data_IF_868823201146
#
_entry.id   IF_868823201146
#
_cell.length_a   1.000
_cell.length_b   1.000
_cell.length_c   1.000
_cell.angle_alpha   90.00
_cell.angle_beta   90.00
_cell.angle_gamma   90.00
#
_symmetry.space_group_name_H-M   'P 1'
#
loop_
_entity.id
_entity.type
_entity.pdbx_description
1 polymer ?
#
# COMPACT_ATOMS: atom_id res chain seq x y z
N UNK A 1 -32.63 -51.84 -34.96
CA UNK A 1 -32.19 -52.81 -36.40
C UNK A 1 -30.50 -52.33 -36.26
N UNK A 2 -29.66 -52.58 -36.24
CA UNK A 2 -28.48 -52.22 -36.14
C UNK A 2 -27.79 -51.96 -37.33
N UNK A 3 -27.26 -50.52 -38.08
CA UNK A 3 -27.26 -49.59 -39.10
C UNK A 3 -26.37 -50.55 -39.65
N UNK A 4 -26.17 -51.35 -41.13
CA UNK A 4 -25.59 -52.18 -41.30
C UNK A 4 -24.72 -51.71 -42.87
N UNK A 5 -23.66 -50.55 -42.47
CA UNK A 5 -22.79 -49.91 -42.97
C UNK A 5 -21.90 -51.04 -43.61
N UNK A 6 -21.40 -50.77 -45.12
CA UNK A 6 -20.18 -51.47 -45.57
C UNK A 6 -18.88 -51.78 -44.51
N UNK A 7 -18.42 -53.12 -44.77
CA UNK A 7 -17.11 -53.23 -43.93
C UNK A 7 -15.76 -52.39 -44.65
N UNK A 8 -15.66 -52.14 -45.80
CA UNK A 8 -14.66 -51.77 -46.44
C UNK A 8 -14.66 -50.75 -47.14
N UNK A 9 -15.07 -49.65 -46.25
CA UNK A 9 -15.85 -48.52 -47.80
C UNK A 9 -14.14 -47.81 -48.18
N UNK A 10 -14.23 -47.29 -49.81
CA UNK A 10 -13.58 -46.71 -49.73
C UNK A 10 -13.86 -45.19 -49.53
N UNK A 11 -12.29 -44.44 -49.94
CA UNK A 11 -13.29 -43.24 -49.07
C UNK A 11 -13.92 -42.29 -50.18
N UNK A 12 -15.01 -41.98 -49.67
CA UNK A 12 -16.19 -41.12 -50.71
C UNK A 12 -16.67 -41.79 -50.67
N UNK A 13 -17.26 -43.02 -50.34
CA UNK A 13 -18.03 -43.74 -50.87
C UNK A 13 -19.17 -43.43 -49.78
N UNK A 14 -20.90 -43.74 -50.54
CA UNK A 14 -21.70 -43.43 -50.02
C UNK A 14 -23.07 -44.69 -49.75
N UNK A 15 -23.44 -44.18 -48.59
CA UNK A 15 -24.12 -45.69 -48.04
C UNK A 15 -26.19 -44.62 -47.68
N UNK A 16 -27.02 -44.82 -47.90
CA UNK A 16 -28.34 -44.72 -47.46
C UNK A 16 -28.87 -45.65 -47.46
N UNK A 17 -29.01 -44.87 -45.76
CA UNK A 17 -30.11 -45.43 -44.95
C UNK A 17 -30.80 -44.49 -44.14
N UNK A 18 -32.10 -45.02 -43.78
CA UNK A 18 -33.46 -43.92 -43.31
C UNK A 18 -33.45 -42.86 -44.42
N UNK A 19 -33.59 -42.53 -45.79
CA UNK A 19 -33.54 -41.55 -46.32
C UNK A 19 -32.47 -40.37 -46.07
N UNK A 20 -31.05 -40.90 -45.24
CA UNK A 20 -30.10 -40.43 -45.33
C UNK A 20 -28.63 -40.60 -46.26
N UNK A 21 -28.13 -40.06 -46.98
CA UNK A 21 -27.20 -40.46 -47.52
C UNK A 21 -25.96 -40.33 -46.97
N UNK A 22 -25.26 -41.00 -46.65
CA UNK A 22 -23.96 -40.81 -45.91
C UNK A 22 -22.95 -41.49 -46.77
N UNK A 23 -21.56 -40.26 -46.68
CA UNK A 23 -19.86 -40.43 -47.12
C UNK A 23 -19.22 -40.82 -46.52
N UNK A 24 -18.45 -41.92 -46.49
CA UNK A 24 -17.17 -42.36 -45.51
C UNK A 24 -15.70 -41.49 -45.69
N UNK A 25 -15.23 -41.24 -44.83
CA UNK A 25 -14.28 -40.36 -44.27
C UNK A 25 -13.50 -41.71 -44.08
N UNK A 26 -12.18 -41.99 -45.17
CA UNK A 26 -11.07 -42.80 -44.72
C UNK A 26 -9.99 -42.40 -43.68
N UNK A 27 -9.70 -41.08 -43.99
CA UNK A 27 -8.60 -40.45 -43.25
C UNK A 27 -9.45 -40.33 -41.37
N UNK A 28 -10.80 -40.37 -41.13
CA UNK A 28 -11.73 -40.31 -39.95
C UNK A 28 -11.95 -42.18 -39.47
N UNK A 29 -12.35 -42.61 -40.70
CA UNK A 29 -12.79 -44.35 -40.61
C UNK A 29 -13.99 -43.98 -40.13
N UNK A 30 -14.79 -43.05 -40.50
CA UNK A 30 -15.93 -42.82 -39.72
C UNK A 30 -17.09 -42.50 -41.12
N UNK A 31 -18.23 -43.08 -41.44
CA UNK A 31 -19.17 -42.35 -42.19
C UNK A 31 -20.02 -41.16 -41.67
N UNK A 32 -20.22 -40.04 -42.44
CA UNK A 32 -20.49 -38.91 -42.13
C UNK A 32 -22.07 -38.57 -42.73
N UNK A 33 -23.19 -38.26 -42.05
CA UNK A 33 -23.90 -37.30 -42.48
C UNK A 33 -23.89 -36.11 -43.57
N UNK A 34 -24.62 -36.13 -44.34
CA UNK A 34 -24.81 -34.86 -45.14
C UNK A 34 -24.10 -33.91 -44.20
N UNK A 35 -23.20 -32.97 -43.85
CA UNK A 35 -23.06 -31.85 -43.34
C UNK A 35 -24.49 -31.03 -43.50
N UNK A 36 -25.39 -30.93 -43.52
CA UNK A 36 -26.40 -29.52 -43.42
C UNK A 36 -26.02 -28.88 -42.13
N UNK A 37 -24.62 -28.22 -41.94
CA UNK A 37 -24.06 -27.59 -40.70
C UNK A 37 -24.95 -26.45 -40.51
N UNK A 38 -26.12 -26.26 -41.54
CA UNK A 38 -27.26 -25.33 -40.75
C UNK A 38 -28.67 -25.74 -40.08
N UNK A 39 -28.80 -25.52 -39.33
CA UNK A 39 -30.15 -25.45 -38.86
C UNK A 39 -31.56 -25.66 -39.78
N UNK A 40 -30.87 -25.05 -41.10
CA UNK A 40 -32.09 -24.94 -42.41
C UNK A 40 -32.26 -26.26 -42.83
N UNK A 41 -31.19 -27.16 -42.72
CA UNK A 41 -30.81 -28.23 -43.82
C UNK A 41 -31.30 -29.63 -42.82
N UNK A 42 -32.10 -29.24 -41.78
CA UNK A 42 -32.76 -30.91 -41.64
C UNK A 42 -34.28 -30.49 -42.06
N UNK A 43 -35.09 -31.75 -42.62
CA UNK A 43 -36.24 -31.90 -42.75
C UNK A 43 -37.44 -31.64 -41.90
N UNK A 44 -37.36 -31.29 -40.72
CA UNK A 44 -38.11 -30.42 -39.45
C UNK A 44 -37.82 -29.11 -39.35
N UNK A 45 -36.90 -28.81 -39.87
CA UNK A 45 -36.74 -27.04 -39.36
C UNK A 45 -37.09 -26.37 -40.36
N UNK A 46 -37.01 -25.27 -39.69
CA UNK A 46 -37.34 -23.95 -41.07
C UNK A 46 -36.57 -23.25 -41.54
N UNK A 47 -36.53 -23.68 -43.10
CA UNK A 47 -35.99 -23.36 -44.39
C UNK A 47 -34.84 -22.21 -44.17
N UNK A 48 -35.24 -21.35 -43.54
CA UNK A 48 -34.55 -20.41 -43.58
C UNK A 48 -34.36 -19.28 -42.37
N UNK A 49 -33.75 -18.82 -41.32
CA UNK A 49 -33.34 -17.68 -40.63
C UNK A 49 -33.82 -16.80 -41.05
N UNK A 50 -34.05 -16.21 -41.86
CA UNK A 50 -34.14 -14.21 -42.00
C UNK A 50 -35.64 -14.09 -41.22
N UNK A 51 -35.28 -13.01 -40.63
CA UNK A 51 -36.63 -12.78 -39.92
C UNK A 51 -36.70 -12.85 -38.88
N UNK A 52 -35.83 -14.23 -38.26
CA UNK A 52 -36.19 -15.19 -36.81
C UNK A 52 -35.57 -14.42 -36.07
N UNK A 53 -34.73 -13.80 -36.13
CA UNK A 53 -33.62 -12.73 -34.96
C UNK A 53 -34.91 -12.38 -33.67
N UNK A 54 -34.75 -13.10 -32.42
CA UNK A 54 -34.99 -12.92 -31.34
C UNK A 54 -36.02 -13.82 -30.85
N UNK A 55 -35.99 -14.89 -31.91
CA UNK A 55 -37.63 -15.98 -31.73
C UNK A 55 -36.37 -17.35 -31.11
N UNK A 56 -37.51 -17.72 -30.23
CA UNK A 56 -36.85 -19.60 -29.84
C UNK A 56 -37.48 -20.76 -31.22
N UNK A 57 -36.38 -21.71 -30.33
CA UNK A 57 -36.87 -22.88 -31.33
C UNK A 57 -38.05 -23.62 -30.49
N UNK A 58 -38.87 -24.21 -30.68
CA UNK A 58 -39.81 -24.72 -30.45
C UNK A 58 -40.31 -25.94 -30.73
N UNK A 59 -40.91 -26.95 -30.29
CA UNK A 59 -41.80 -28.04 -31.04
C UNK A 59 -43.38 -27.35 -31.01
N UNK A 60 -43.59 -28.01 -32.16
CA UNK A 60 -44.45 -27.02 -32.62
C UNK A 60 -46.19 -28.13 -31.96
N UNK A 61 -47.23 -27.25 -32.30
CA UNK A 61 -48.43 -27.84 -31.31
C UNK A 61 -48.54 -29.60 -31.79
N UNK A 62 -48.41 -29.67 -32.70
CA UNK A 62 -48.31 -31.34 -33.26
C UNK A 62 -47.05 -32.49 -32.31
N UNK A 63 -46.26 -31.85 -32.26
CA UNK A 63 -44.95 -32.74 -31.51
C UNK A 63 -44.09 -33.11 -32.89
N UNK A 64 -44.06 -32.46 -34.05
CA UNK A 64 -43.82 -33.55 -35.38
C UNK A 64 -42.73 -32.63 -36.22
N UNK A 65 -42.16 -30.89 -35.99
CA UNK A 65 -41.61 -30.42 -36.45
C UNK A 65 -41.31 -28.89 -35.42
N UNK A 66 -39.52 -28.54 -35.29
CA UNK A 66 -39.19 -27.52 -34.73
C UNK A 66 -39.50 -26.34 -35.48
N UNK A 67 -40.25 -25.49 -34.69
CA UNK A 67 -40.56 -24.07 -35.96
C UNK A 67 -39.95 -22.65 -34.61
N UNK A 68 -39.65 -21.73 -35.14
CA UNK A 68 -39.17 -20.34 -34.48
C UNK A 68 -40.50 -19.78 -34.14
N UNK A 69 -40.89 -19.58 -32.99
CA UNK A 69 -41.79 -19.04 -32.20
C UNK A 69 -41.09 -17.64 -31.91
N UNK A 70 -42.19 -16.61 -31.89
CA UNK A 70 -41.73 -15.63 -30.72
C UNK A 70 -42.22 -16.03 -29.62
N UNK A 71 -41.10 -15.30 -28.70
CA UNK A 71 -41.30 -15.79 -27.29
C UNK A 71 -42.31 -15.08 -26.96
N UNK A 72 -43.44 -15.44 -26.48
CA UNK A 72 -44.53 -14.75 -26.21
C UNK A 72 -44.06 -13.41 -24.91
N UNK A 73 -44.32 -12.44 -25.00
CA UNK A 73 -43.91 -11.55 -23.97
C UNK A 73 -44.53 -12.14 -22.80
N UNK A 74 -43.64 -12.86 -21.74
CA UNK A 74 -44.66 -13.28 -20.86
C UNK A 74 -44.23 -14.80 -20.72
N UNK A 75 -43.97 -15.18 -21.13
CA UNK A 75 -43.29 -17.12 -20.85
C UNK A 75 -42.29 -16.90 -19.20
N UNK A 76 -42.04 -15.73 -18.89
CA UNK A 76 -41.13 -16.04 -17.81
C UNK A 76 -39.84 -16.35 -16.94
N UNK A 77 -38.69 -16.03 -18.53
CA UNK A 77 -37.56 -16.08 -18.19
C UNK A 77 -37.36 -15.14 -17.85
N UNK A 78 -36.23 -15.45 -16.43
CA UNK A 78 -35.58 -14.36 -15.85
C UNK A 78 -34.99 -13.41 -16.24
N UNK A 79 -34.33 -11.77 -16.19
CA UNK A 79 -33.70 -11.28 -16.91
C UNK A 79 -32.41 -11.64 -16.82
N UNK A 80 -31.38 -11.53 -17.46
CA UNK A 80 -30.22 -12.33 -17.84
C UNK A 80 -29.23 -10.78 -17.31
N UNK A 81 -28.99 -10.64 -16.12
CA UNK A 81 -27.53 -9.65 -15.71
C UNK A 81 -26.35 -10.03 -16.72
N UNK A 82 -25.88 -8.43 -17.65
CA UNK A 82 -24.94 -8.67 -17.65
C UNK A 82 -23.64 -7.69 -17.68
N UNK A 83 -24.36 -6.37 -16.98
CA UNK A 83 -23.34 -5.40 -16.05
C UNK A 83 -23.65 -6.30 -14.43
N UNK A 84 -23.08 -6.75 -13.97
CA UNK A 84 -22.51 -7.21 -12.85
C UNK A 84 -22.09 -6.15 -11.61
N UNK A 85 -23.19 -5.78 -10.67
CA UNK A 85 -22.39 -4.96 -9.21
C UNK A 85 -21.77 -5.57 -9.00
N UNK A 86 -20.61 -5.13 -7.73
CA UNK A 86 -19.41 -5.27 -7.12
C UNK A 86 -20.25 -5.71 -5.92
N UNK A 87 -19.57 -7.07 -5.39
CA UNK A 87 -20.31 -7.40 -4.48
C UNK A 87 -19.93 -6.85 -2.96
N UNK A 88 -19.25 -5.60 -3.25
CA UNK A 88 -19.48 -4.68 -1.68
C UNK A 88 -18.85 -3.26 -2.44
N UNK A 89 -19.45 -2.23 -1.82
CA UNK A 89 -19.05 -0.83 -2.53
C UNK A 89 -18.86 -0.17 -0.90
N UNK A 90 -17.70 0.82 -1.11
CA UNK A 90 -17.52 1.63 -0.18
C UNK A 90 -18.30 3.18 -0.58
N UNK A 91 -19.10 3.43 0.13
CA UNK A 91 -19.80 5.43 -0.16
C UNK A 91 -18.49 6.62 0.02
N UNK A 92 -19.21 6.76 0.03
CA UNK A 92 -18.45 8.24 -0.13
C UNK A 92 -18.48 8.98 1.13
N UNK A 93 -17.24 9.06 2.32
CA UNK A 93 -17.52 9.90 3.20
C UNK A 93 -17.75 11.43 3.00
N UNK A 94 -17.62 11.78 2.46
CA UNK A 94 -17.57 13.47 1.87
C UNK A 94 -19.07 13.52 1.46
N UNK A 95 -20.11 13.11 1.20
CA UNK A 95 -21.41 13.07 0.89
C UNK A 95 -21.62 13.14 -0.10
N UNK A 96 -20.70 13.16 -1.07
CA UNK A 96 -20.71 12.94 -2.82
C UNK A 96 -21.48 11.48 -3.11
N UNK A 97 -21.94 11.62 -4.16
CA UNK A 97 -22.88 10.49 -4.09
C UNK A 97 -22.29 9.30 -4.69
N UNK A 98 -22.64 8.11 -4.81
CA UNK A 98 -21.60 6.73 -4.65
C UNK A 98 -22.65 6.03 -5.45
N UNK A 99 -22.20 5.54 -6.81
CA UNK A 99 -23.23 4.74 -7.60
C UNK A 99 -22.35 3.63 -7.81
N UNK A 100 -23.70 2.45 -8.12
CA UNK A 100 -23.12 1.66 -8.30
C UNK A 100 -24.25 0.75 -9.66
N UNK A 101 -23.81 0.19 -11.02
CA UNK A 101 -24.50 -0.27 -11.90
C UNK A 101 -24.62 -1.48 -12.18
N UNK A 102 -25.85 -1.91 -11.94
CA UNK A 102 -26.80 -3.54 -12.73
C UNK A 102 -27.52 -3.56 -14.02
N UNK A 103 -26.88 -3.71 -14.94
CA UNK A 103 -27.59 -3.97 -16.63
C UNK A 103 -28.34 -5.61 -16.99
N UNK A 104 -29.51 -5.23 -17.10
CA UNK A 104 -30.24 -6.74 -17.76
C UNK A 104 -30.51 -6.25 -18.82
N UNK A 105 -30.65 -7.41 -19.89
CA UNK A 105 -31.87 -7.59 -20.66
C UNK A 105 -32.65 -8.69 -20.72
N UNK A 106 -34.11 -8.74 -21.13
CA UNK A 106 -34.69 -9.94 -20.90
C UNK A 106 -34.66 -10.36 -22.38
N UNK A 107 -34.54 -12.07 -22.06
CA UNK A 107 -34.10 -12.82 -23.78
C UNK A 107 -35.60 -12.33 -24.41
N UNK A 108 -37.14 -12.61 -24.11
CA UNK A 108 -37.88 -12.08 -24.65
C UNK A 108 -38.27 -10.90 -24.77
N UNK A 109 -37.22 -9.57 -24.78
CA UNK A 109 -37.58 -8.29 -25.11
C UNK A 109 -38.44 -7.43 -24.46
N UNK A 110 -39.10 -7.76 -23.43
CA UNK A 110 -39.61 -7.32 -22.34
C UNK A 110 -38.77 -5.91 -21.45
N UNK A 111 -39.31 -4.40 -21.27
CA UNK A 111 -38.63 -3.61 -20.81
C UNK A 111 -37.80 -3.77 -19.34
N UNK A 112 -36.65 -3.74 -19.21
CA UNK A 112 -36.49 -4.03 -17.41
C UNK A 112 -36.80 -2.45 -16.94
N UNK A 113 -37.21 -3.02 -15.46
CA UNK A 113 -37.68 -2.22 -14.50
C UNK A 113 -36.37 -2.60 -12.99
N UNK A 114 -35.40 -1.72 -13.04
CA UNK A 114 -34.39 -1.78 -11.82
C UNK A 114 -35.36 -1.48 -10.72
N UNK A 115 -35.02 -1.95 -9.62
CA UNK A 115 -35.47 -1.85 -7.97
C UNK A 115 -34.17 -2.35 -7.01
N UNK A 116 -34.78 -1.50 -5.96
CA UNK A 116 -33.67 -1.73 -4.63
C UNK A 116 -34.94 -2.39 -3.09
N UNK A 117 -34.48 -2.50 -2.49
CA UNK A 117 -34.33 -3.58 -1.31
C UNK A 117 -33.60 -3.25 -0.50
N UNK A 118 -33.62 -2.70 0.74
CA UNK A 118 -32.85 -2.62 1.79
C UNK A 118 -32.83 -4.24 2.59
N UNK A 119 -31.51 -4.70 2.89
CA UNK A 119 -31.64 -6.21 4.12
C UNK A 119 -31.59 -6.01 5.40
N UNK A 120 -32.68 -5.13 5.90
CA UNK A 120 -33.63 -4.84 7.22
C UNK A 120 -35.09 -5.38 7.17
N UNK A 121 -35.43 -5.14 8.07
CA UNK A 121 -36.88 -5.99 8.41
C UNK A 121 -37.95 -5.22 8.56
N UNK A 122 -37.90 -3.88 7.95
CA UNK A 122 -38.67 -3.12 7.47
C UNK A 122 -38.60 -2.38 6.00
N UNK A 123 -37.61 -2.82 5.11
CA UNK A 123 -37.06 -2.06 3.99
C UNK A 123 -36.84 -0.82 4.26
N UNK A 124 -36.69 -0.09 5.40
CA UNK A 124 -36.75 1.07 5.79
C UNK A 124 -34.94 1.61 5.08
N UNK A 125 -34.58 3.04 4.65
CA UNK A 125 -33.41 3.56 4.19
C UNK A 125 -32.63 3.57 5.43
N UNK A 126 -31.09 3.25 5.01
CA UNK A 126 -30.18 2.84 5.94
C UNK A 126 -30.37 4.36 6.43
N UNK A 127 -29.16 4.46 7.35
CA UNK A 127 -29.14 5.86 8.43
C UNK A 127 -28.05 6.03 7.57
N UNK A 128 -26.71 5.40 7.06
CA UNK A 128 -25.80 5.81 6.05
C UNK A 128 -26.28 6.51 4.64
N UNK A 129 -27.31 6.59 4.68
CA UNK A 129 -27.47 7.84 3.56
C UNK A 129 -28.71 8.53 3.98
N UNK A 130 -28.04 9.90 3.44
CA UNK A 130 -29.04 11.17 3.91
C UNK A 130 -30.01 11.09 2.86
N UNK A 131 -30.25 10.44 1.62
CA UNK A 131 -31.40 10.35 1.12
C UNK A 131 -31.71 9.08 0.04
N UNK A 132 -32.97 9.10 -0.13
CA UNK A 132 -33.04 7.51 -1.05
C UNK A 132 -32.38 7.74 -2.00
N UNK A 133 -32.35 6.22 -2.17
CA UNK A 133 -31.57 5.72 -3.55
C UNK A 133 -32.05 5.94 -4.87
N UNK A 134 -31.80 6.55 -5.90
CA UNK A 134 -32.39 7.16 -7.40
C UNK A 134 -31.65 5.96 -8.06
N UNK A 135 -32.91 5.72 -9.26
CA UNK A 135 -32.62 4.61 -10.14
C UNK A 135 -32.57 4.92 -11.71
N UNK A 136 -31.81 5.08 -12.49
CA UNK A 136 -31.84 5.75 -13.69
C UNK A 136 -32.32 4.30 -14.47
N UNK A 137 -33.78 4.12 -14.42
CA UNK A 137 -34.01 2.91 -15.58
C UNK A 137 -33.92 2.73 -16.45
N UNK A 138 -33.26 3.41 -17.61
CA UNK A 138 -32.56 3.52 -18.71
C UNK A 138 -31.18 2.58 -18.72
N UNK A 139 -30.17 3.10 -17.70
CA UNK A 139 -28.90 2.59 -17.39
C UNK A 139 -28.63 1.30 -16.28
N UNK A 140 -29.89 1.34 -15.22
CA UNK A 140 -29.30 0.15 -14.32
C UNK A 140 -28.44 1.14 -13.63
N UNK A 141 -28.51 2.39 -13.21
CA UNK A 141 -27.52 2.97 -12.31
C UNK A 141 -28.27 3.54 -11.37
N UNK A 142 -28.06 2.61 -9.98
CA UNK A 142 -28.39 2.93 -8.68
C UNK A 142 -27.25 4.29 -7.92
N UNK A 143 -27.99 5.46 -7.90
CA UNK A 143 -27.14 6.52 -7.20
C UNK A 143 -27.50 6.34 -5.47
N UNK A 144 -26.61 6.11 -4.57
CA UNK A 144 -26.82 6.38 -3.15
C UNK A 144 -26.14 8.00 -2.68
N UNK A 145 -26.98 8.59 -2.04
CA UNK A 145 -26.31 9.72 -1.13
C UNK A 145 -26.20 9.53 0.03
N UNK A 146 -24.60 9.49 0.25
CA UNK A 146 -24.48 8.85 1.74
C UNK A 146 -24.40 10.46 2.88
N UNK A 147 -25.22 9.56 3.83
CA UNK A 147 -24.48 10.80 5.41
C UNK A 147 -23.35 11.60 5.23
N UNK A 148 -22.83 12.49 5.76
CA UNK A 148 -21.91 12.85 6.28
C UNK A 148 -21.82 13.21 8.09
N UNK A 149 -22.74 12.51 8.49
CA UNK A 149 -22.54 12.15 10.12
C UNK A 149 -21.76 11.34 10.33
N UNK A 150 -20.86 11.37 11.46
CA UNK A 150 -20.06 10.30 11.51
C UNK A 150 -20.76 9.24 12.40
N UNK A 151 -21.77 9.30 13.69
CA UNK A 151 -22.52 8.31 14.03
C UNK A 151 -22.64 7.34 13.19
N UNK A 152 -23.11 8.03 11.89
CA UNK A 152 -24.44 7.14 11.27
C UNK A 152 -23.38 5.74 10.39
N UNK A 153 -22.23 6.15 10.54
CA UNK A 153 -20.97 4.75 9.85
C UNK A 153 -21.17 3.56 10.18
N UNK A 154 -20.82 2.80 9.25
CA UNK A 154 -21.30 1.37 9.48
C UNK A 154 -21.72 0.92 8.12
N UNK A 155 -21.84 -0.58 8.07
CA UNK A 155 -22.46 -1.42 6.98
C UNK A 155 -24.22 -1.89 6.93
N UNK A 156 -24.47 -1.95 5.59
CA UNK A 156 -25.76 -1.99 5.33
C UNK A 156 -25.80 -2.66 3.93
N UNK A 157 -26.72 -3.61 3.58
CA UNK A 157 -27.14 -4.73 2.50
C UNK A 157 -28.36 -4.40 1.78
N UNK A 158 -27.82 -3.97 0.21
CA UNK A 158 -28.86 -4.09 -0.49
C UNK A 158 -29.27 -4.80 -1.07
N UNK A 159 -30.27 -5.32 -1.55
CA UNK A 159 -30.77 -6.05 -3.02
C UNK A 159 -31.41 -5.51 -3.90
N UNK A 160 -30.77 -5.18 -5.03
CA UNK A 160 -30.39 -4.61 -6.68
C UNK A 160 -31.60 -5.64 -7.05
N UNK A 161 -32.48 -5.46 -8.13
CA UNK A 161 -33.22 -6.51 -8.79
C UNK A 161 -33.38 -5.81 -9.98
N UNK A 162 -33.14 -6.30 -11.24
CA UNK A 162 -33.74 -6.30 -12.64
C UNK A 162 -35.19 -6.81 -12.69
N UNK A 163 -36.55 -6.37 -12.89
CA UNK A 163 -37.42 -7.45 -13.23
C UNK A 163 -38.22 -7.06 -14.59
N UNK A 164 -38.70 -7.76 -15.51
CA UNK A 164 -39.41 -7.61 -16.74
C UNK A 164 -40.96 -7.90 -16.18
N UNK A 165 -41.27 -7.83 -15.32
CA UNK A 165 -42.82 -7.48 -14.52
C UNK A 165 -43.37 -8.87 -13.79
N UNK A 166 -42.54 -10.09 -14.21
CA UNK A 166 -43.13 -11.54 -14.43
C UNK A 166 -41.93 -12.64 -13.26
N UNK A 167 -40.97 -12.05 -13.98
CA UNK A 167 -39.68 -12.50 -12.85
C UNK A 167 -38.72 -11.53 -12.75
N UNK A 168 -37.68 -11.89 -11.76
CA UNK A 168 -36.49 -10.96 -11.48
C UNK A 168 -35.25 -11.66 -11.15
N UNK A 169 -34.27 -10.94 -11.66
CA UNK A 169 -32.67 -11.11 -11.30
C UNK A 169 -32.26 -10.43 -10.17
N UNK A 170 -31.57 -10.77 -9.11
CA UNK A 170 -31.33 -10.20 -7.89
C UNK A 170 -30.01 -10.02 -7.58
N UNK A 171 -29.14 -9.05 -7.22
CA UNK A 171 -28.30 -9.07 -6.73
C UNK A 171 -27.80 -8.35 -5.33
N UNK A 172 -26.91 -9.18 -4.63
CA UNK A 172 -26.92 -8.10 -2.95
C UNK A 172 -25.16 -7.84 -3.41
N UNK A 173 -25.38 -6.41 -2.40
CA UNK A 173 -24.45 -5.48 -2.62
C UNK A 173 -23.92 -5.08 -1.42
N UNK A 174 -22.84 -5.19 -0.40
CA UNK A 174 -22.82 -4.87 0.53
C UNK A 174 -22.40 -3.34 0.85
N UNK A 175 -22.79 -2.69 1.47
CA UNK A 175 -22.52 -1.20 1.72
C UNK A 175 -22.18 -1.19 3.05
N UNK A 176 -20.43 -0.04 3.01
CA UNK A 176 -19.92 0.21 3.90
C UNK A 176 -20.14 1.94 4.10
N UNK A 177 -20.45 2.57 5.22
CA UNK A 177 -19.63 4.23 5.23
C UNK A 177 -19.07 4.07 6.48
N UNK A 178 -17.40 4.69 5.83
CA UNK A 178 -16.74 4.85 7.53
C UNK A 178 -16.00 6.18 7.14
N UNK A 179 -16.23 6.69 8.16
CA UNK A 179 -15.48 8.10 8.47
C UNK A 179 -13.42 8.02 9.24
N UNK A 180 -13.61 6.49 8.93
CA UNK A 180 -12.13 6.66 9.29
C UNK A 180 -10.93 7.28 8.76
N UNK A 181 -9.87 8.37 9.32
CA UNK A 181 -8.98 8.59 9.24
C UNK A 181 -8.27 8.09 8.07
N UNK A 182 -7.99 8.51 6.96
CA UNK A 182 -6.46 8.40 6.14
C UNK A 182 -5.67 9.21 6.39
N UNK A 183 -4.53 8.52 6.52
CA UNK A 183 -3.17 9.41 7.27
C UNK A 183 -2.19 8.97 6.23
N UNK A 184 -1.41 10.07 6.15
CA UNK A 184 0.10 10.01 5.46
C UNK A 184 0.55 10.54 7.12
N UNK A 185 2.31 9.48 6.95
CA UNK A 185 2.86 9.13 8.19
C UNK A 185 4.27 9.46 7.60
N UNK A 186 5.25 10.42 8.81
CA UNK A 186 6.69 10.29 8.46
C UNK A 186 7.34 9.66 10.25
N UNK A 187 8.03 8.77 10.01
CA UNK A 187 7.82 8.21 11.54
C UNK A 187 9.55 8.12 11.43
N UNK A 188 10.65 8.37 12.32
CA UNK A 188 12.30 8.80 12.12
C UNK A 188 12.50 8.40 13.81
N UNK A 189 13.31 7.32 13.99
CA UNK A 189 13.63 7.41 14.93
C UNK A 189 14.64 7.49 15.47
N UNK A 190 15.10 7.72 16.58
CA UNK A 190 16.31 8.24 17.78
C UNK A 190 17.52 8.19 16.67
N UNK A 191 18.46 9.07 16.57
CA UNK A 191 19.42 8.82 16.28
C UNK A 191 21.17 8.03 17.18
N UNK A 192 21.96 7.35 16.86
CA UNK A 192 22.75 6.75 17.58
C UNK A 192 23.47 7.86 18.22
N UNK A 193 24.65 7.93 18.92
CA UNK A 193 25.75 8.69 19.67
C UNK A 193 26.82 8.20 19.05
N UNK A 194 27.47 9.24 18.75
CA UNK A 194 28.93 9.08 18.13
C UNK A 194 30.21 8.89 19.23
N UNK A 195 31.06 8.16 18.36
CA UNK A 195 32.28 7.37 19.01
C UNK A 195 32.89 8.30 19.87
N UNK A 196 34.21 7.92 19.95
CA UNK A 196 35.38 9.45 20.61
C UNK A 196 36.62 8.61 20.32
N UNK A 197 38.13 8.94 20.35
CA UNK A 197 38.91 8.60 19.63
C UNK A 197 39.33 8.49 18.54
N UNK A 198 39.28 9.03 17.46
CA UNK A 198 39.00 8.99 15.96
C UNK A 198 37.88 7.79 15.78
N UNK A 199 36.85 8.23 16.44
CA UNK A 199 35.27 7.05 16.39
C UNK A 199 34.78 7.52 15.25
N UNK A 200 33.85 6.70 14.84
CA UNK A 200 32.79 6.78 13.72
C UNK A 200 31.76 7.51 14.41
N UNK A 201 31.12 8.40 13.52
CA UNK A 201 29.62 9.39 13.45
C UNK A 201 28.98 8.10 13.69
N UNK A 202 27.57 8.26 14.35
CA UNK A 202 27.00 7.54 15.12
C UNK A 202 25.46 7.33 13.93
N UNK A 203 24.88 6.31 13.18
CA UNK A 203 24.12 6.25 12.37
C UNK A 203 22.23 7.00 12.64
N UNK A 204 21.91 7.28 11.29
CA UNK A 204 20.60 8.10 11.68
C UNK A 204 19.20 7.16 11.81
N UNK A 205 18.95 7.57 12.79
CA UNK A 205 17.48 6.51 13.61
C UNK A 205 16.88 6.22 11.53
N UNK A 206 16.07 5.41 12.05
CA UNK A 206 15.42 4.75 11.17
C UNK A 206 14.16 5.84 10.19
N UNK A 207 13.72 5.43 9.66
CA UNK A 207 13.16 6.04 8.30
C UNK A 207 11.96 5.76 7.92
N UNK A 208 10.71 5.70 8.23
CA UNK A 208 9.30 5.12 7.45
C UNK A 208 8.50 6.27 7.39
N UNK A 209 7.88 6.16 6.01
CA UNK A 209 7.05 7.11 5.40
C UNK A 209 6.47 5.93 4.57
N UNK A 210 4.40 6.91 4.88
CA UNK A 210 3.80 5.71 3.70
C UNK A 210 2.36 5.83 4.11
N UNK A 211 1.54 5.55 3.71
CA UNK A 211 -0.47 6.25 4.13
C UNK A 211 -0.76 4.53 4.89
N UNK A 212 -1.80 4.64 5.43
CA UNK A 212 -2.17 3.72 6.09
C UNK A 212 -4.04 4.64 6.53
N UNK A 213 -4.87 3.79 7.21
CA UNK A 213 -6.58 4.11 7.63
C UNK A 213 -6.29 4.01 9.43
N UNK A 214 -6.83 4.90 10.05
CA UNK A 214 -7.02 4.55 11.24
C UNK A 214 -8.16 4.35 11.57
N UNK A 215 -8.68 3.78 12.64
CA UNK A 215 -10.02 3.66 13.35
C UNK A 215 -10.68 4.41 13.94
N UNK A 216 -11.79 4.79 13.62
CA UNK A 216 -12.36 6.00 14.56
C UNK A 216 -12.39 5.62 16.17
N UNK A 217 -12.52 6.79 16.91
CA UNK A 217 -12.92 6.23 18.21
C UNK A 217 -11.67 5.14 18.93
N UNK A 218 -10.41 4.87 18.03
CA UNK A 218 -9.05 3.98 18.32
C UNK A 218 -8.33 5.01 19.07
N UNK A 219 -7.52 4.75 19.88
CA UNK A 219 -6.30 5.44 20.49
C UNK A 219 -5.09 4.87 20.12
N UNK A 220 -3.84 5.83 19.06
CA UNK A 220 -3.08 4.99 18.56
C UNK A 220 -2.15 5.50 19.54
N UNK A 221 -0.93 4.77 19.91
CA UNK A 221 0.27 5.42 20.96
C UNK A 221 1.62 5.70 20.39
N UNK A 222 2.02 6.95 20.12
CA UNK A 222 2.98 7.30 19.15
C UNK A 222 4.35 7.20 20.70
N UNK A 223 5.29 6.54 20.40
CA UNK A 223 6.39 6.63 20.87
C UNK A 223 7.49 7.39 20.14
N UNK A 224 8.11 8.24 20.77
CA UNK A 224 9.04 8.70 19.82
C UNK A 224 10.54 8.40 20.86
N UNK A 225 11.28 7.66 19.57
CA UNK A 225 12.81 7.96 20.32
C UNK A 225 13.89 8.64 20.47
N UNK A 226 14.64 8.64 21.90
CA UNK A 226 15.01 9.15 22.17
C UNK A 226 16.66 9.12 21.01
N UNK A 227 17.28 9.96 20.84
CA UNK A 227 18.79 9.86 20.58
C UNK A 227 20.04 8.78 21.68
N UNK A 228 20.95 8.47 20.89
CA UNK A 228 21.69 7.75 21.81
C UNK A 228 22.63 8.97 22.01
N UNK A 229 23.50 8.34 23.68
CA UNK A 229 24.31 8.77 24.19
C UNK A 229 25.58 8.64 23.13
N UNK A 230 26.32 9.97 23.12
CA UNK A 230 28.05 9.74 22.76
C UNK A 230 28.70 9.04 23.60
N UNK A 231 29.95 8.61 23.14
CA UNK A 231 30.96 8.07 23.91
C UNK A 231 31.04 8.93 25.05
N UNK A 232 31.64 8.63 26.30
CA UNK A 232 31.45 9.58 27.30
C UNK A 232 33.21 9.27 27.28
N UNK A 233 33.85 10.41 27.70
CA UNK A 233 35.64 10.61 28.39
C UNK A 233 35.70 8.78 29.04
N UNK A 234 37.09 7.98 28.52
CA UNK A 234 37.16 6.87 28.15
C UNK A 234 36.41 5.68 27.93
N UNK A 235 36.45 4.53 28.68
CA UNK A 235 35.97 2.98 27.84
C UNK A 235 34.99 3.21 27.96
N UNK A 236 33.51 4.45 28.07
CA UNK A 236 32.24 4.22 27.56
C UNK A 236 31.73 3.93 26.44
N UNK A 237 31.19 3.27 25.73
CA UNK A 237 30.06 2.77 24.89
C UNK A 237 29.70 3.94 24.50
N UNK A 238 29.52 4.22 23.34
CA UNK A 238 28.27 4.72 22.61
C UNK A 238 26.85 4.45 22.42
N UNK A 239 26.20 4.85 22.53
CA UNK A 239 24.81 3.77 22.45
C UNK A 239 23.82 4.29 20.93
N UNK A 240 23.17 3.30 21.18
CA UNK A 240 22.19 3.21 19.48
C UNK A 240 21.36 4.59 20.10
N UNK A 241 20.44 4.77 19.29
CA UNK A 241 18.93 5.27 18.93
C UNK A 241 17.64 4.47 19.52
N UNK A 242 16.98 5.24 20.36
CA UNK A 242 15.88 4.66 20.61
C UNK A 242 15.15 4.42 19.71
N UNK A 243 13.88 3.89 18.99
CA UNK A 243 13.10 3.34 17.95
C UNK A 243 11.74 4.41 18.32
N UNK A 244 11.06 4.66 17.36
CA UNK A 244 10.03 5.33 17.07
C UNK A 244 9.10 4.56 16.30
N UNK A 245 7.89 4.63 17.48
CA UNK A 245 6.77 3.55 17.01
C UNK A 245 5.21 4.34 16.64
N UNK A 246 4.33 3.94 16.02
CA UNK A 246 3.10 3.99 15.75
C UNK A 246 2.27 2.53 16.07
N UNK A 247 1.46 2.69 17.16
CA UNK A 247 0.85 1.27 17.43
C UNK A 247 -0.52 1.46 17.53
N UNK A 248 -1.66 0.51 17.67
CA UNK A 248 -2.79 0.71 18.26
C UNK A 248 -3.76 -0.87 18.09
N UNK A 249 -4.61 -0.50 18.73
CA UNK A 249 -5.37 -1.69 18.77
C UNK A 249 -5.87 -2.05 17.19
N UNK A 250 -6.18 -3.12 16.54
CA UNK A 250 -6.58 -3.13 14.78
C UNK A 250 -5.58 -2.70 14.07
N UNK A 251 -4.33 -1.94 13.98
CA UNK A 251 -3.64 -1.43 13.54
C UNK A 251 -2.12 -2.17 13.42
N UNK A 252 -1.67 -2.64 11.76
CA UNK A 252 -0.41 -2.53 12.09
C UNK A 252 0.99 -2.07 12.64
N UNK A 253 1.53 -2.47 13.71
CA UNK A 253 2.65 -1.67 14.39
C UNK A 253 3.78 -1.10 13.18
N UNK A 254 4.24 0.17 13.49
CA UNK A 254 4.99 0.61 12.31
C UNK A 254 6.09 1.29 13.56
N UNK A 255 7.21 0.51 13.27
CA UNK A 255 9.14 0.56 14.08
C UNK A 255 9.51 1.21 13.44
N UNK A 256 10.32 2.54 13.33
CA UNK A 256 11.60 2.82 12.92
C UNK A 256 12.03 2.61 14.07
N UNK A 257 13.45 1.97 13.28
CA UNK A 257 14.75 1.39 14.51
C UNK A 257 15.27 2.57 14.67
N UNK A 258 16.17 2.47 16.05
CA UNK A 258 17.01 3.60 16.27
C UNK A 258 18.47 3.45 15.27
N UNK A 259 18.83 4.27 15.13
CA UNK A 259 20.12 4.61 14.54
C UNK A 259 21.17 3.80 15.61
N UNK A 260 22.22 3.21 14.57
CA UNK A 260 23.51 2.52 15.09
C UNK A 260 25.07 3.50 15.60
N UNK A 261 25.13 3.33 17.24
CA UNK A 261 26.47 3.68 17.21
C UNK A 261 27.50 3.69 16.50
N UNK A 262 27.50 4.87 16.96
CA UNK A 262 29.67 4.96 16.23
C UNK A 262 30.43 4.37 17.06
N UNK A 263 31.71 3.19 16.03
CA UNK A 263 32.88 2.77 16.61
C UNK A 263 33.46 3.68 17.66
N UNK A 264 33.80 3.34 18.33
CA UNK A 264 34.98 3.65 19.62
C UNK A 264 36.54 3.02 19.01
N UNK A 265 37.37 3.85 19.49
CA UNK A 265 38.89 3.71 19.36
C UNK A 265 39.06 2.26 18.84
N UNK A 266 40.78 2.45 18.11
CA UNK A 266 41.20 1.60 17.51
C UNK A 266 40.72 0.18 17.05
N UNK A 267 40.10 0.52 15.85
CA UNK A 267 39.49 -0.35 15.36
C UNK A 267 37.65 -0.97 15.75
N UNK A 268 37.21 -0.03 16.69
CA UNK A 268 35.45 -0.62 17.07
C UNK A 268 34.92 -0.13 16.35
N UNK A 269 34.21 -1.16 15.60
CA UNK A 269 32.72 -1.42 15.09
C UNK A 269 32.17 -0.32 15.44
N UNK A 270 31.03 0.16 14.44
CA UNK A 270 29.84 0.85 14.32
C UNK A 270 28.73 -0.29 14.27
N UNK A 271 27.48 0.25 15.30
CA UNK A 271 26.66 -0.30 15.51
C UNK A 271 25.75 -0.34 14.53
N UNK A 272 24.86 -1.54 14.24
CA UNK A 272 23.52 -2.06 13.27
C UNK A 272 22.83 -0.90 14.18
N UNK A 273 21.39 -0.44 12.77
CA UNK A 273 20.24 0.21 13.37
C UNK A 273 19.49 0.60 12.33
N UNK A 274 18.33 1.42 12.13
CA UNK A 274 17.67 1.98 11.40
C UNK A 274 18.84 2.42 9.81
N UNK A 275 20.09 3.19 10.56
CA UNK A 275 21.09 3.32 9.66
C UNK A 275 22.28 2.89 10.67
N UNK A 276 23.03 1.98 9.77
CA UNK A 276 23.99 1.67 11.07
C UNK A 276 25.51 3.31 11.09
N UNK A 277 26.32 3.03 12.36
CA UNK A 277 26.87 3.71 12.60
C UNK A 277 28.56 3.37 11.66
N UNK A 278 29.05 4.47 11.61
CA UNK A 278 30.83 4.36 11.39
C UNK A 278 31.66 3.49 12.38
N UNK A 279 32.58 3.07 11.70
CA UNK A 279 33.46 2.18 12.38
C UNK A 279 35.10 3.40 12.83
N UNK A 280 35.06 3.35 13.82
CA UNK A 280 36.46 3.55 14.24
C UNK A 280 38.15 3.33 13.36
N UNK A 281 38.53 4.91 13.20
CA UNK A 281 40.12 4.19 13.11
C UNK A 281 40.69 3.04 12.85
N UNK A 282 41.92 2.81 12.57
CA UNK A 282 42.16 1.27 12.38
C UNK A 282 41.19 0.37 11.69
N UNK A 283 40.78 0.47 10.68
CA UNK A 283 39.60 -0.75 9.58
C UNK A 283 38.57 -0.90 10.61
N UNK A 284 38.13 0.00 11.48
CA UNK A 284 36.93 -0.72 12.52
C UNK A 284 35.70 -0.71 11.34
N UNK A 285 35.17 -1.71 11.57
CA UNK A 285 33.92 -1.97 10.37
C UNK A 285 32.81 -0.97 10.49
N UNK A 286 32.14 -0.45 9.57
CA UNK A 286 31.02 -0.32 9.24
C UNK A 286 29.45 -1.25 9.97
N UNK A 287 28.45 -0.57 10.61
CA UNK A 287 27.33 -1.14 10.59
C UNK A 287 26.43 -1.06 10.03
N UNK A 288 25.40 -1.90 9.81
CA UNK A 288 24.65 -1.77 8.87
C UNK A 288 22.97 -1.05 8.66
N UNK A 289 22.61 -0.64 8.16
CA UNK A 289 21.04 -0.45 8.04
C UNK A 289 20.10 -1.47 7.83
N UNK A 290 19.08 -1.04 8.34
CA UNK A 290 18.07 -1.92 8.14
C UNK A 290 17.26 -1.18 6.66
N UNK A 291 17.31 -2.74 5.87
CA UNK A 291 16.37 -2.36 4.85
C UNK A 291 14.97 -1.75 4.65
N UNK A 292 14.69 -0.34 4.06
CA UNK A 292 13.46 0.38 3.97
C UNK A 292 13.31 1.13 4.83
N UNK A 293 14.46 1.49 6.23
CA UNK A 293 14.76 2.32 6.90
C UNK A 293 15.69 3.06 6.67
N UNK A 294 16.89 2.85 6.42
CA UNK A 294 18.08 3.71 6.29
C UNK A 294 19.78 2.42 5.77
N UNK A 295 20.95 3.52 5.21
CA UNK A 295 21.75 2.75 4.38
C UNK A 295 23.02 2.26 6.00
N UNK A 296 23.69 1.79 5.34
CA UNK A 296 25.06 1.46 6.30
C UNK A 296 26.07 2.83 6.64
N UNK A 297 26.87 2.61 7.74
CA UNK A 297 27.69 3.57 7.89
C UNK A 297 29.34 3.18 6.77
N UNK A 298 29.85 3.87 7.25
CA UNK A 298 31.31 3.29 6.76
C UNK A 298 32.66 2.54 7.45
N UNK A 299 33.17 1.73 6.97
CA UNK A 299 34.45 1.95 8.10
C UNK A 299 35.49 2.86 8.15
N UNK A 300 36.32 2.83 9.16
CA UNK A 300 37.30 3.48 9.39
C UNK A 300 38.33 3.26 8.27
N UNK A 301 39.36 4.73 8.13
CA UNK A 301 40.52 4.23 7.29
C UNK A 301 41.45 4.08 8.30
N UNK A 302 42.81 3.87 7.99
CA UNK A 302 43.52 3.60 8.88
C UNK A 302 44.62 4.27 9.25
N UNK A 303 45.08 3.87 10.59
CA UNK A 303 45.75 5.11 11.40
C UNK A 303 47.67 4.87 10.80
N UNK A 304 47.86 5.48 9.91
CA UNK A 304 49.36 5.65 9.47
C UNK A 304 49.35 7.46 9.26
N UNK A 305 49.08 8.08 9.85
CA UNK A 305 49.76 9.53 9.88
C UNK A 305 49.34 10.47 9.04
N UNK A 306 48.51 9.84 7.89
CA UNK A 306 47.74 10.16 6.60
C UNK A 306 46.90 10.98 6.33
N UNK A 307 46.45 11.07 5.27
CA UNK A 307 44.76 11.80 4.80
C UNK A 307 44.05 10.41 4.99
N UNK A 308 44.27 9.22 5.54
CA UNK A 308 43.59 8.18 5.22
C UNK A 308 43.41 7.87 6.82
N UNK A 309 43.76 8.77 7.66
CA UNK A 309 43.32 8.73 9.01
C UNK A 309 42.19 9.11 9.22
N UNK A 310 41.77 8.50 9.55
CA UNK A 310 39.75 8.85 9.75
C UNK A 310 39.37 8.05 9.80
N UNK A 311 37.62 8.20 11.67
CA UNK A 311 36.63 7.18 11.54
C UNK A 311 35.46 7.67 10.60
N UNK A 312 35.33 6.09 9.86
CA UNK A 312 34.15 6.52 9.28
C UNK A 312 33.04 7.17 10.06
N UNK A 313 32.34 7.90 8.31
CA UNK A 313 31.09 8.61 8.86
C UNK A 313 29.48 7.53 8.91
N UNK A 314 28.61 8.02 9.91
CA UNK A 314 27.47 7.00 10.14
C UNK A 314 26.20 7.23 8.83
N UNK A 315 25.70 6.11 8.24
CA UNK A 315 24.78 6.08 7.66
C UNK A 315 23.41 6.87 7.91
N UNK A 316 23.02 7.44 6.91
CA UNK A 316 21.74 8.21 6.75
C UNK A 316 20.88 7.73 6.13
N UNK A 317 19.16 8.08 6.36
CA UNK A 317 18.23 7.30 5.48
C UNK A 317 18.05 7.23 3.59
N UNK A 318 18.88 8.69 3.65
CA UNK A 318 19.24 8.51 1.88
C UNK A 318 20.43 7.72 0.89
N UNK A 319 21.58 7.71 1.95
CA UNK A 319 22.49 7.26 1.27
C UNK A 319 23.85 6.95 2.72
N UNK A 320 24.49 6.06 2.21
CA UNK A 320 25.61 5.21 2.87
C UNK A 320 26.62 6.34 3.98
N UNK A 321 27.45 6.46 4.92
CA UNK A 321 28.40 7.02 5.47
C UNK A 321 29.47 7.34 4.25
N UNK A 322 30.44 7.89 4.32
CA UNK A 322 31.40 8.17 3.53
C UNK A 322 31.15 8.94 1.83
N UNK A 323 29.95 8.91 1.67
CA UNK A 323 29.29 8.98 -0.05
C UNK A 323 30.00 10.55 -0.40
N UNK A 324 29.87 12.08 0.49
CA UNK A 324 30.62 12.59 0.28
C UNK A 324 31.68 12.93 0.48
N UNK A 325 32.74 12.13 0.71
CA UNK A 325 33.98 12.11 1.58
C UNK A 325 34.66 10.89 2.57
N UNK A 326 35.61 11.26 2.78
CA UNK A 326 36.14 10.42 3.93
C UNK A 326 35.64 10.81 5.09
N UNK A 327 34.74 10.25 6.59
CA UNK A 327 34.34 10.78 7.54
C UNK A 327 33.39 11.49 7.48
N UNK A 328 32.75 11.59 6.40
CA UNK A 328 31.37 12.30 6.33
C UNK A 328 30.04 11.38 6.18
N UNK A 329 29.10 12.10 7.37
CA UNK A 329 27.74 11.30 7.23
C UNK A 329 27.24 11.24 6.62
N UNK A 330 26.55 10.25 5.71
CA UNK A 330 25.14 9.56 4.75
C UNK A 330 24.22 10.54 4.93
N UNK A 331 23.64 11.56 4.09
CA UNK A 331 22.44 12.92 3.88
C UNK A 331 21.07 11.48 4.02
N UNK A 332 20.77 12.13 4.95
CA UNK A 332 18.90 11.92 5.40
C UNK A 332 18.25 11.89 3.69
N UNK A 333 16.98 11.58 4.34
CA UNK A 333 15.74 11.66 2.84
C UNK A 333 14.94 13.42 3.63
N UNK A 334 14.14 13.91 2.76
CA UNK A 334 13.48 14.80 2.09
C UNK A 334 11.84 14.05 2.30
N UNK A 335 11.75 15.27 2.99
CA UNK A 335 10.06 15.11 3.33
C UNK A 335 9.59 16.59 2.84
N UNK A 336 8.08 16.65 2.42
CA UNK A 336 7.15 17.54 2.49
C UNK A 336 5.87 17.35 3.53
N UNK A 337 5.96 16.24 4.47
CA UNK A 337 4.69 16.35 5.05
C UNK A 337 4.34 17.24 5.88
N UNK A 338 4.93 18.25 6.53
CA UNK A 338 4.68 19.72 6.76
C UNK A 338 4.23 20.83 5.86
N UNK A 339 4.56 20.49 4.66
CA UNK A 339 4.15 21.61 4.04
C UNK A 339 5.47 22.13 3.58
N UNK A 340 6.35 21.93 3.91
CA UNK A 340 7.83 22.61 3.77
C UNK A 340 8.70 21.40 3.81
N UNK A 341 9.77 21.09 2.19
CA UNK A 341 10.54 20.51 2.13
C UNK A 341 11.59 20.22 3.32
N UNK A 342 11.85 19.21 4.21
CA UNK A 342 12.59 18.98 5.31
C UNK A 342 13.61 17.80 4.91
N UNK A 343 14.63 18.13 5.64
CA UNK A 343 15.66 16.62 5.78
C UNK A 343 15.55 16.05 7.09
N UNK A 344 15.50 14.42 6.82
CA UNK A 344 15.35 14.18 8.43
C UNK A 344 16.50 12.71 7.95
N UNK A 345 16.98 12.06 9.50
CA UNK A 345 17.54 11.29 9.30
C UNK A 345 18.68 11.32 8.52
N UNK A 346 19.46 12.65 8.89
CA UNK A 346 21.17 12.60 8.24
C UNK A 346 21.94 11.97 9.20
N UNK A 347 23.74 11.18 9.18
CA UNK A 347 24.27 10.38 9.64
C UNK A 347 25.18 11.26 10.29
N UNK A 348 26.03 10.88 11.18
CA UNK A 348 27.01 11.97 11.62
C UNK A 348 28.21 11.61 11.53
N UNK A 349 29.10 12.27 11.59
CA UNK A 349 29.85 12.47 10.89
C UNK A 349 31.04 12.03 11.67
N UNK A 350 32.56 11.29 11.40
CA UNK A 350 33.69 10.44 11.81
C UNK A 350 34.25 11.53 12.20
N UNK A 351 35.48 11.44 13.57
CA UNK A 351 36.41 11.90 13.48
C UNK A 351 37.78 11.96 12.46
N UNK A 352 38.82 13.18 12.17
CA UNK A 352 39.73 12.96 11.48
C UNK A 352 40.94 13.35 12.20
N UNK A 353 42.04 12.28 11.86
CA UNK A 353 43.05 12.49 12.29
C UNK A 353 44.27 12.70 11.23
N UNK A 354 45.11 13.05 10.75
CA UNK A 354 46.10 14.10 11.34
C UNK A 354 45.56 15.45 11.05
N UNK A 355 45.78 16.69 11.46
CA UNK A 355 45.43 17.71 11.64
C UNK A 355 45.47 18.76 10.34
N UNK A 356 45.57 18.58 8.87
CA UNK A 356 45.47 18.34 7.71
C UNK A 356 44.10 18.24 6.97
N UNK A 357 43.42 17.87 7.85
CA UNK A 357 42.07 17.80 7.44
C UNK A 357 41.19 18.44 7.65
N UNK A 358 40.07 19.15 7.08
CA UNK A 358 39.03 19.71 7.80
C UNK A 358 38.15 18.64 8.36
N UNK A 359 37.37 19.29 9.79
CA UNK A 359 36.27 18.22 10.35
C UNK A 359 35.15 17.71 9.10
N UNK A 360 34.91 16.70 9.27
CA UNK A 360 34.15 16.03 8.42
C UNK A 360 32.23 15.93 8.71
N UNK A 361 31.71 16.34 7.99
CA UNK A 361 30.31 17.18 8.33
C UNK A 361 29.13 16.01 8.48
N UNK A 362 28.34 16.46 9.30
CA UNK A 362 27.41 15.57 8.98
C UNK A 362 26.15 15.41 8.35
N UNK A 363 25.50 14.59 8.06
CA UNK A 363 24.84 14.71 6.47
C UNK A 363 23.56 15.23 6.68
N UNK A 364 22.92 16.18 5.41
CA UNK A 364 21.82 16.63 5.47
C UNK A 364 20.46 16.14 6.52
N UNK A 365 19.58 16.57 6.84
CA UNK A 365 18.84 15.65 8.08
C UNK A 365 19.12 15.51 9.26
N UNK A 366 20.21 16.52 10.08
CA UNK A 366 20.59 16.81 11.01
C UNK A 366 21.34 15.69 11.81
N UNK A 367 22.21 15.38 11.09
CA UNK A 367 24.18 14.50 11.57
C UNK A 367 25.06 15.23 12.09
N UNK A 368 25.20 15.30 13.25
CA UNK A 368 26.05 16.39 14.09
C UNK A 368 27.70 15.71 13.07
N UNK A 369 28.45 17.18 13.22
CA UNK A 369 29.85 17.54 12.44
C UNK A 369 30.61 16.14 13.63
N UNK A 370 31.68 16.12 12.79
CA UNK A 370 32.63 15.27 13.87
C UNK A 370 34.01 16.12 14.03
N UNK A 371 34.80 15.97 14.36
CA UNK A 371 36.26 17.09 14.66
C UNK A 371 37.04 16.46 14.33
N UNK A 372 38.09 17.41 14.69
CA UNK A 372 39.63 17.24 13.58
C UNK A 372 40.43 17.20 15.44
N UNK A 373 41.52 16.38 15.12
CA UNK A 373 42.31 16.35 16.43
C UNK A 373 42.82 17.22 16.86
N UNK A 374 43.70 18.51 16.12
CA UNK A 374 44.91 19.19 15.95
C UNK A 374 44.02 20.89 15.86
N UNK A 375 42.77 21.36 15.33
CA UNK A 375 42.33 22.32 15.17
C UNK A 375 41.41 22.64 16.19
N UNK A 376 40.55 21.39 16.28
CA UNK A 376 39.13 21.83 16.61
C UNK A 376 39.44 20.16 18.20
N UNK A 377 40.72 19.80 18.89
CA UNK A 377 40.70 19.20 19.59
C UNK A 377 39.13 19.42 20.75
N UNK A 378 38.13 18.57 20.12
CA UNK A 378 37.08 18.75 21.07
C UNK A 378 35.61 17.57 21.29
N UNK A 379 34.75 17.53 21.64
CA UNK A 379 33.75 16.67 21.70
C UNK A 379 32.76 16.86 20.20
N UNK A 380 32.30 15.91 19.78
CA UNK A 380 31.30 15.53 18.79
C UNK A 380 30.70 16.05 18.87
N UNK A 381 30.00 17.15 17.59
CA UNK A 381 28.84 17.49 17.76
C UNK A 381 27.41 16.44 17.68
N UNK A 382 26.28 17.38 18.34
CA UNK A 382 24.87 16.38 18.53
C UNK A 382 24.32 16.71 17.71
N UNK A 383 23.63 15.50 17.21
CA UNK A 383 22.75 15.41 16.19
C UNK A 383 21.67 16.23 16.83
N UNK A 384 20.65 16.92 15.60
CA UNK A 384 19.85 17.94 15.86
C UNK A 384 18.98 17.07 16.33
N UNK A 385 18.15 18.08 17.07
CA UNK A 385 17.02 17.38 18.12
C UNK A 385 15.80 17.37 16.72
N UNK A 386 14.84 15.90 17.26
CA UNK A 386 13.90 15.99 16.69
C UNK A 386 13.61 15.82 14.61
N UNK A 387 14.80 15.31 14.26
CA UNK A 387 15.21 14.60 13.27
C UNK A 387 15.78 13.82 13.01
N UNK A 388 16.33 13.02 13.98
CA UNK A 388 16.56 11.42 14.08
C UNK A 388 18.03 11.44 13.56
N UNK A 389 19.01 12.78 13.56
CA UNK A 389 20.49 12.51 12.73
C UNK A 389 21.49 11.92 14.08
N UNK A 390 22.12 10.95 13.14
CA UNK A 390 23.48 10.60 14.44
C UNK A 390 24.40 11.70 14.80
N UNK A 391 24.84 11.60 16.13
CA UNK A 391 25.85 12.35 16.84
C UNK A 391 27.11 11.74 15.78
N UNK A 392 27.85 13.23 15.61
CA UNK A 392 29.65 13.30 15.42
C UNK A 392 30.93 12.92 16.24
N UNK A 393 31.75 11.97 16.02
CA UNK A 393 32.59 11.66 16.34
C UNK A 393 33.47 12.64 17.73
N UNK A 394 33.81 12.43 18.64
CA UNK A 394 35.59 13.30 18.88
C UNK A 394 36.68 12.67 19.36
N UNK A 395 37.40 13.61 18.54
CA UNK A 395 39.17 12.98 18.69
C UNK A 395 39.68 12.86 19.19
N UNK A 396 39.52 12.95 20.51
CA UNK A 396 40.72 12.09 21.32
C UNK A 396 40.18 11.75 22.77
N UNK A 397 41.08 11.24 23.48
CA UNK A 397 40.80 10.25 24.69
C UNK A 397 39.99 10.97 25.60
N UNK A 398 40.16 12.56 25.68
CA UNK A 398 39.38 13.37 26.85
C UNK A 398 38.01 13.86 26.31
N UNK A 399 38.03 13.61 25.29
CA UNK A 399 36.65 14.31 24.18
C UNK A 399 35.45 13.00 24.45
N UNK A 400 34.23 13.70 24.13
CA UNK A 400 33.30 13.16 23.94
C UNK A 400 32.60 12.83 22.56
N UNK A 401 31.71 11.31 22.26
CA UNK A 401 31.17 11.80 20.75
C UNK A 401 30.06 12.64 20.73
N UNK A 402 29.69 13.10 20.30
CA UNK A 402 28.37 14.05 20.35
C UNK A 402 27.29 12.86 20.38
N UNK A 403 26.18 13.44 21.36
CA UNK A 403 24.58 12.32 21.19
C UNK A 403 23.68 12.46 19.90
N UNK A 404 23.44 11.22 19.89
CA UNK A 404 22.28 11.20 18.39
C UNK A 404 21.18 12.12 18.99
N UNK A 405 20.88 12.67 17.72
CA UNK A 405 19.14 13.42 17.82
C UNK A 405 18.01 12.55 18.08
N UNK A 406 17.26 13.21 19.04
CA UNK A 406 16.19 12.44 18.82
C UNK A 406 15.18 12.55 17.64
N UNK A 407 13.81 11.02 17.68
CA UNK A 407 13.63 10.90 16.71
C UNK A 407 11.82 12.06 16.62
N UNK A 408 11.34 11.76 15.62
CA UNK A 408 10.04 12.49 15.40
C UNK A 408 8.81 11.64 14.93
N UNK A 409 7.56 11.65 15.19
CA UNK A 409 6.50 11.04 14.34
C UNK A 409 5.52 12.29 13.83
N UNK A 410 5.37 12.39 12.60
CA UNK A 410 4.43 13.21 12.03
C UNK A 410 3.16 12.33 11.45
N UNK A 411 1.75 12.94 11.81
CA UNK A 411 0.80 12.61 11.68
C UNK A 411 0.05 13.36 10.45
N UNK A 412 -0.07 13.34 9.40
CA UNK A 412 -0.74 14.59 8.27
C UNK A 412 -2.26 13.53 7.76
N UNK A 413 -3.30 14.34 7.76
CA UNK A 413 -4.85 14.03 7.68
C UNK A 413 -5.66 15.07 7.33
N UNK A 414 -7.03 15.04 6.83
CA UNK A 414 -8.00 15.31 6.83
C UNK A 414 -9.09 15.55 7.78
N UNK A 415 -8.85 14.58 8.89
CA UNK A 415 -9.89 14.49 9.79
C UNK A 415 -8.99 15.61 11.25
N UNK A 416 -9.60 15.72 12.07
CA UNK A 416 -9.23 16.64 13.34
C UNK A 416 -9.74 15.60 14.22
N UNK A 417 -8.29 15.06 15.08
CA UNK A 417 -8.04 14.29 16.16
C UNK A 417 -9.33 14.74 17.39
N UNK A 418 -9.92 13.28 17.57
CA UNK A 418 -10.78 13.81 19.09
C UNK A 418 -9.99 14.11 20.40
N UNK A 419 -8.67 13.40 20.56
CA UNK A 419 -8.00 14.28 21.66
C UNK A 419 -6.41 13.48 21.08
N UNK A 420 -5.53 14.48 21.56
CA UNK A 420 -4.06 13.81 21.79
C UNK A 420 -3.29 14.11 23.21
N UNK A 421 -2.29 13.39 23.36
CA UNK A 421 -1.35 13.52 24.70
C UNK A 421 0.38 13.96 24.26
N UNK A 422 1.16 13.83 24.83
CA UNK A 422 2.11 14.27 24.44
C UNK A 422 2.79 15.70 23.80
N UNK A 423 1.28 16.82 24.22
CA UNK A 423 1.92 17.60 23.68
C UNK A 423 1.79 18.33 21.86
N UNK A 424 1.39 17.34 21.11
CA UNK A 424 2.00 17.34 19.77
C UNK A 424 1.81 19.09 19.12
N UNK A 425 2.89 19.40 18.58
CA UNK A 425 2.50 20.81 17.55
C UNK A 425 1.36 20.54 16.62
N UNK A 426 0.57 21.15 16.45
CA UNK A 426 -0.48 20.87 15.35
C UNK A 426 -1.11 22.09 14.57
N UNK A 427 -0.21 22.00 13.60
CA UNK A 427 -0.52 23.15 12.02
C UNK A 427 -1.41 22.47 11.11
N UNK A 428 -1.47 23.36 10.12
CA UNK A 428 -2.81 23.70 8.88
C UNK A 428 -2.05 23.86 7.77
N UNK A 429 -1.72 22.74 6.66
CA UNK A 429 -1.94 22.99 5.15
C UNK A 429 -2.59 22.23 4.24
N UNK A 430 -3.37 23.67 3.81
CA UNK A 430 -4.88 23.60 3.10
C UNK A 430 -5.77 22.77 4.19
N UNK A 431 -6.34 21.75 3.46
CA UNK A 431 -7.26 21.00 3.86
C UNK A 431 -6.50 20.24 5.07
N UNK A 432 -5.28 20.05 5.27
CA UNK A 432 -4.45 18.98 5.71
C UNK A 432 -4.23 19.40 7.26
N UNK A 433 -5.00 18.44 8.61
CA UNK A 433 -4.34 18.58 9.88
C UNK A 433 -2.41 18.03 9.96
N UNK A 434 -2.04 18.68 10.59
CA UNK A 434 -0.56 18.18 10.56
C UNK A 434 0.15 17.67 12.24
N UNK A 435 -0.48 16.91 12.72
CA UNK A 435 0.46 16.24 14.28
C UNK A 435 1.71 15.93 14.46
N UNK A 436 2.76 17.17 14.69
CA UNK A 436 3.88 16.59 14.92
C UNK A 436 4.24 16.50 16.63
N UNK A 437 4.82 15.16 16.44
CA UNK A 437 5.18 14.64 17.96
C UNK A 437 6.71 15.03 18.23
N UNK A 438 6.89 15.46 18.97
CA UNK A 438 8.78 15.09 19.63
C UNK A 438 8.81 14.84 20.93
N UNK A 439 7.78 14.32 21.16
CA UNK A 439 7.81 13.45 22.60
C UNK A 439 6.62 12.43 22.07
N UNK A 440 6.89 11.29 23.16
CA UNK A 440 5.61 10.25 23.17
C UNK A 440 4.57 10.83 23.61
N UNK A 441 3.45 10.20 23.28
CA UNK A 441 1.79 10.71 23.28
C UNK A 441 0.70 9.48 23.11
N UNK A 442 0.14 9.87 22.31
CA UNK A 442 -0.87 9.49 21.34
C UNK A 442 -1.90 10.49 20.57
N UNK A 443 -2.65 9.62 20.15
CA UNK A 443 -4.38 10.25 19.10
C UNK A 443 -4.89 9.69 18.98
N UNK A 444 -6.21 9.90 19.32
CA UNK A 444 -7.63 9.49 18.70
C UNK A 444 -8.49 9.74 18.01
N UNK A 445 -8.79 9.53 16.64
CA UNK A 445 -9.70 9.95 16.03
C UNK A 445 -11.41 9.81 16.22
#
# INVERSE_FOLDING_TARGET
MATNFPDSPSNGATHTFGGTTYTYNSTKGVWTAPSSGTLTGLSDTPSTLSGQGGKTLKVNSAGNAIEFASVAAGDGQSPIVYTEPPTSHTLNKDGSTSTVQMQAVDPEGTAITYGIAYANSTNARPAQLAADTTINQSTGTFTFDPTTTASDAGSFKARLSASDGISSATRFVDFNLSFNPDITYLIVAGGGGGGTQSGGGGGAGGLLTGTSTLATGTTYTVTVGAGGNGSATGPGAAQDGGNSVLSGTGFTTLTAIGGGKGGIYNGGSGGNGGSGGGGAVNSGAAGTGTAGQGNAGAAGGVDNGSATDFGGGGGGAGEAGNTDGPGHGGDGLQSSITGTATYYAGGGAGAHHPASQSPAAGGQGGGGAGVNSSTNSGNGYPGTANTGGGGGAGSEHNNTGGAGGSGVVIIRTTSTAASTTGSPTVTTDGSFNIYKFTASGSITF
#
